data_IF_488783334707
#
_entry.id   IF_488783334707
#
_cell.length_a   1.000
_cell.length_b   1.000
_cell.length_c   1.000
_cell.angle_alpha   90.00
_cell.angle_beta   90.00
_cell.angle_gamma   90.00
#
_symmetry.space_group_name_H-M   'P 1'
#
loop_
_entity.id
_entity.type
_entity.pdbx_description
1 polymer ?
2 non-polymer ?
3 water ?
#
# COMPACT_ATOMS: atom_id res chain seq x y z
N UNK A 4 -2.24 2.19 -8.13
CA UNK A 4 -3.72 2.34 -8.00
C UNK A 4 -4.19 2.97 -6.68
N UNK A 5 -3.30 3.15 -5.71
CA UNK A 5 -3.65 3.87 -4.49
C UNK A 5 -2.40 4.49 -3.91
N UNK A 6 -2.49 5.33 -2.90
CA UNK A 6 -1.26 6.01 -2.44
C UNK A 6 -0.69 5.33 -1.18
N UNK A 7 -0.95 4.04 -1.06
CA UNK A 7 -0.56 3.27 0.10
C UNK A 7 0.69 2.42 -0.19
N UNK A 8 1.70 2.57 0.67
CA UNK A 8 2.96 1.82 0.54
C UNK A 8 3.36 1.32 1.94
N UNK A 9 4.17 0.26 2.01
CA UNK A 9 4.49 -0.33 3.32
C UNK A 9 5.39 0.57 4.19
N UNK A 10 6.11 1.52 3.57
CA UNK A 10 7.00 2.43 4.29
C UNK A 10 7.39 3.59 3.39
N UNK A 11 7.95 4.64 3.97
CA UNK A 11 8.48 5.74 3.18
C UNK A 11 9.60 5.28 2.25
N UNK A 12 10.42 4.36 2.75
CA UNK A 12 11.48 3.75 1.94
C UNK A 12 10.93 2.99 0.72
N UNK A 13 9.96 2.11 0.90
CA UNK A 13 9.35 1.46 -0.27
C UNK A 13 8.67 2.47 -1.26
N UNK A 14 8.05 3.52 -0.72
CA UNK A 14 7.46 4.56 -1.54
C UNK A 14 8.53 5.24 -2.41
N UNK A 15 9.68 5.53 -1.81
CA UNK A 15 10.76 6.14 -2.60
C UNK A 15 11.29 5.18 -3.67
N UNK A 16 11.47 3.91 -3.33
CA UNK A 16 12.04 2.96 -4.30
C UNK A 16 11.04 2.65 -5.40
N UNK A 17 9.75 2.67 -5.10
CA UNK A 17 8.71 2.46 -6.13
C UNK A 17 8.69 3.61 -7.16
N UNK A 18 8.88 4.83 -6.69
CA UNK A 18 8.98 5.98 -7.57
C UNK A 18 10.22 5.88 -8.46
N UNK A 19 11.32 5.35 -7.92
CA UNK A 19 12.52 5.11 -8.73
C UNK A 19 12.38 3.95 -9.73
N UNK A 20 11.64 2.89 -9.36
CA UNK A 20 11.48 1.75 -10.24
C UNK A 20 10.91 2.24 -11.57
N UNK A 21 9.74 2.89 -11.51
CA UNK A 21 9.24 3.69 -12.62
C UNK A 21 10.16 4.92 -12.55
N UNK A 22 10.24 5.73 -13.60
CA UNK A 22 11.28 6.77 -13.71
C UNK A 22 12.63 6.18 -14.08
N UNK A 23 13.03 5.10 -13.40
CA UNK A 23 14.31 4.40 -13.60
C UNK A 23 15.52 5.22 -13.09
N UNK A 24 15.57 6.51 -13.44
CA UNK A 24 16.47 7.47 -12.78
C UNK A 24 15.67 8.72 -12.43
N UNK A 25 16.07 9.44 -11.38
CA UNK A 25 15.43 10.72 -11.02
C UNK A 25 16.32 11.69 -10.19
N UNK A 26 16.10 12.99 -10.36
CA UNK A 26 16.82 13.98 -9.59
C UNK A 26 16.14 14.19 -8.22
N UNK A 27 16.87 14.83 -7.30
CA UNK A 27 16.33 15.13 -5.98
C UNK A 27 15.05 15.98 -6.10
N UNK A 28 15.12 17.13 -6.80
CA UNK A 28 13.90 17.94 -6.94
C UNK A 28 12.72 17.23 -7.59
N UNK A 30 12.17 13.95 -7.22
CA UNK A 30 11.67 13.06 -6.16
C UNK A 30 10.91 13.87 -5.11
N UNK A 31 11.46 15.03 -4.75
CA UNK A 31 10.80 15.93 -3.81
C UNK A 31 9.44 16.40 -4.33
N UNK A 32 9.33 16.76 -5.61
CA UNK A 32 8.03 17.18 -6.13
C UNK A 32 7.02 16.03 -6.09
N UNK A 33 7.47 14.82 -6.39
CA UNK A 33 6.59 13.64 -6.37
C UNK A 33 6.06 13.33 -4.97
N UNK A 34 6.92 13.45 -3.97
CA UNK A 34 6.53 13.20 -2.60
C UNK A 34 5.60 14.31 -2.10
N UNK A 35 5.85 15.54 -2.53
CA UNK A 35 5.00 16.68 -2.15
C UNK A 35 3.55 16.49 -2.66
N UNK A 36 3.41 16.10 -3.92
CA UNK A 36 2.11 15.84 -4.50
C UNK A 36 1.48 14.59 -3.85
N UNK A 37 2.29 13.60 -3.51
CA UNK A 37 1.76 12.45 -2.79
C UNK A 37 1.18 12.83 -1.41
N UNK A 38 1.92 13.60 -0.61
CA UNK A 38 1.49 13.89 0.76
C UNK A 38 0.28 14.81 0.78
N UNK A 39 0.07 15.53 -0.32
CA UNK A 39 -1.06 16.43 -0.46
C UNK A 39 -2.32 15.71 -0.95
N UNK A 40 -2.22 14.42 -1.27
CA UNK A 40 -3.40 13.65 -1.60
C UNK A 40 -4.08 13.24 -0.30
N UNK A 41 -5.41 13.33 -0.26
CA UNK A 41 -6.17 12.80 0.86
C UNK A 41 -5.78 11.37 1.23
N UNK A 42 -5.77 10.48 0.24
CA UNK A 42 -5.51 9.05 0.45
C UNK A 42 -4.24 8.73 1.24
N UNK A 43 -3.22 9.58 1.10
CA UNK A 43 -1.88 9.36 1.70
C UNK A 43 -1.87 9.22 3.23
N UNK A 44 -2.74 9.96 3.91
CA UNK A 44 -2.78 9.94 5.37
C UNK A 44 -3.28 8.62 5.89
N UNK A 45 -3.82 7.78 5.01
CA UNK A 45 -4.18 6.41 5.35
C UNK A 45 -3.00 5.51 5.63
N UNK A 46 -1.81 5.90 5.20
CA UNK A 46 -0.61 5.11 5.51
C UNK A 46 -0.38 5.09 7.04
N UNK A 47 -0.22 3.90 7.63
CA UNK A 47 -0.07 3.77 9.07
C UNK A 47 1.10 4.60 9.63
N UNK A 48 2.12 4.80 8.78
CA UNK A 48 3.34 5.53 9.14
C UNK A 48 3.33 7.02 8.71
N UNK A 49 2.21 7.50 8.14
CA UNK A 49 2.15 8.86 7.59
C UNK A 49 2.48 9.90 8.68
N UNK A 50 1.97 9.67 9.88
CA UNK A 50 2.11 10.67 10.92
C UNK A 50 3.44 10.61 11.66
N UNK A 51 4.32 9.68 11.32
CA UNK A 51 5.64 9.62 11.96
C UNK A 51 6.52 10.85 11.61
N UNK A 52 6.07 11.68 10.66
CA UNK A 52 6.73 12.94 10.34
C UNK A 52 5.71 13.94 9.76
N UNK A 53 5.92 15.24 10.02
CA UNK A 53 4.92 16.20 9.52
C UNK A 53 5.12 16.57 8.06
N UNK A 54 6.32 16.36 7.54
CA UNK A 54 6.67 16.82 6.19
C UNK A 54 7.61 15.82 5.50
N UNK A 55 7.04 14.94 4.70
CA UNK A 55 7.78 13.88 4.05
C UNK A 55 8.72 14.30 2.94
N UNK A 56 8.31 15.25 2.12
CA UNK A 56 9.18 15.70 1.03
C UNK A 56 10.50 16.29 1.54
N UNK A 57 10.46 16.88 2.72
CA UNK A 57 11.66 17.44 3.33
C UNK A 57 12.60 16.36 3.88
N UNK A 58 12.12 15.11 3.93
CA UNK A 58 12.93 13.95 4.38
C UNK A 58 13.41 13.03 3.24
N UNK A 59 13.12 13.41 2.00
CA UNK A 59 13.52 12.62 0.86
C UNK A 59 15.05 12.46 0.82
N UNK A 60 15.80 13.56 0.92
CA UNK A 60 17.26 13.50 0.86
C UNK A 60 17.85 12.62 1.97
N UNK A 61 17.51 12.89 3.26
CA UNK A 61 18.09 12.01 4.30
C UNK A 61 17.65 10.54 4.17
N UNK A 62 16.42 10.28 3.75
CA UNK A 62 15.99 8.91 3.49
C UNK A 62 16.90 8.27 2.43
N UNK A 63 17.12 8.97 1.33
CA UNK A 63 17.90 8.38 0.24
C UNK A 63 19.34 8.17 0.64
N UNK A 64 19.86 9.09 1.45
CA UNK A 64 21.23 8.95 1.95
C UNK A 64 21.33 7.75 2.88
N UNK A 65 20.25 7.46 3.60
CA UNK A 65 20.22 6.26 4.46
C UNK A 65 20.25 5.01 3.60
N UNK A 66 19.35 4.97 2.61
CA UNK A 66 19.26 3.80 1.73
C UNK A 66 20.52 3.65 0.85
N UNK A 67 21.30 4.73 0.69
CA UNK A 67 22.55 4.71 -0.06
C UNK A 67 23.75 4.20 0.74
N UNK A 68 23.57 3.91 2.03
CA UNK A 68 24.64 3.53 2.91
C UNK A 68 25.39 4.68 3.54
N UNK A 69 24.92 5.93 3.38
CA UNK A 69 25.68 7.08 3.91
C UNK A 69 25.41 7.35 5.41
N UNK A 70 24.82 6.37 6.11
CA UNK A 70 24.47 6.51 7.53
C UNK A 70 24.91 5.29 8.33
N UNK A 71 25.39 5.54 9.54
CA UNK A 71 26.03 4.51 10.37
C UNK A 71 25.05 3.61 11.12
N UNK A 72 23.77 4.01 11.22
CA UNK A 72 22.73 3.18 11.86
C UNK A 72 22.11 2.14 10.91
N UNK A 73 22.94 1.26 10.37
CA UNK A 73 22.50 0.19 9.47
C UNK A 73 23.11 -1.11 9.97
N UNK A 74 22.42 -2.26 9.74
CA UNK A 74 23.04 -3.53 10.14
C UNK A 74 24.36 -3.76 9.42
N UNK A 75 25.18 -4.67 9.95
CA UNK A 75 26.50 -4.99 9.38
C UNK A 75 26.43 -5.44 7.91
N UNK A 76 25.37 -6.17 7.58
CA UNK A 76 25.21 -6.75 6.25
C UNK A 76 24.29 -5.87 5.43
N UNK A 77 24.53 -4.57 5.50
CA UNK A 77 23.67 -3.63 4.83
C UNK A 77 24.16 -3.46 3.41
N UNK A 78 23.31 -3.78 2.46
CA UNK A 78 23.60 -3.49 1.09
C UNK A 78 22.74 -2.31 0.65
N UNK A 79 23.34 -1.24 0.07
CA UNK A 79 22.60 -0.07 -0.37
C UNK A 79 21.60 -0.34 -1.48
N UNK A 80 20.44 0.30 -1.40
CA UNK A 80 19.35 0.14 -2.37
C UNK A 80 19.39 1.19 -3.50
N UNK A 81 20.06 2.31 -3.25
CA UNK A 81 20.19 3.35 -4.23
C UNK A 81 21.64 3.84 -4.32
N UNK A 82 21.93 4.54 -5.40
CA UNK A 82 23.13 5.34 -5.46
C UNK A 82 22.86 6.65 -6.19
N UNK A 83 23.64 7.66 -5.84
CA UNK A 83 23.59 8.96 -6.45
C UNK A 83 24.83 9.12 -7.32
N UNK A 85 27.06 11.80 -9.12
CA UNK A 85 27.30 13.23 -9.05
C UNK A 85 27.40 13.85 -10.44
N UNK A 87 25.83 13.06 -13.10
CA UNK A 87 24.45 13.15 -13.62
C UNK A 87 23.46 13.87 -12.70
N UNK A 88 23.76 13.95 -11.40
CA UNK A 88 22.83 14.45 -10.36
C UNK A 88 21.51 13.66 -10.26
N UNK A 89 21.58 12.39 -10.65
CA UNK A 89 20.43 11.45 -10.68
C UNK A 89 20.60 10.36 -9.64
N UNK A 90 19.54 10.08 -8.89
CA UNK A 90 19.47 8.91 -7.99
C UNK A 90 18.98 7.70 -8.80
N UNK A 92 18.16 3.21 -8.48
CA UNK A 92 18.15 1.93 -7.79
C UNK A 92 19.41 1.10 -8.09
N UNK A 93 19.79 0.30 -7.12
CA UNK A 93 20.76 -0.74 -7.30
C UNK A 93 20.00 -2.05 -7.53
N UNK A 94 20.36 -2.78 -8.59
CA UNK A 94 19.63 -3.98 -9.01
C UNK A 94 19.87 -5.18 -8.13
N UNK A 98 10.76 -7.27 -3.55
CA UNK A 98 10.80 -8.39 -2.60
C UNK A 98 11.80 -8.11 -1.47
N UNK A 99 11.99 -6.84 -1.19
CA UNK A 99 12.80 -6.38 -0.08
C UNK A 99 11.97 -5.58 0.89
N UNK A 100 10.65 -5.59 0.71
CA UNK A 100 9.78 -4.67 1.43
C UNK A 100 9.78 -4.86 2.92
N UNK A 102 12.28 -6.08 4.76
CA UNK A 102 13.54 -5.54 5.20
C UNK A 102 13.51 -4.01 5.21
N UNK A 103 12.96 -3.41 4.16
CA UNK A 103 12.84 -1.96 4.08
C UNK A 103 11.94 -1.36 5.18
N UNK A 104 10.89 -2.09 5.54
CA UNK A 104 10.01 -1.67 6.65
C UNK A 104 10.79 -1.65 7.95
N UNK A 105 11.54 -2.72 8.20
CA UNK A 105 12.35 -2.80 9.41
C UNK A 105 13.43 -1.72 9.38
N UNK A 106 14.09 -1.54 8.24
CA UNK A 106 15.12 -0.48 8.12
C UNK A 106 14.54 0.93 8.35
N UNK A 107 13.32 1.14 7.86
CA UNK A 107 12.57 2.40 8.01
C UNK A 107 12.38 2.76 9.49
N UNK A 108 11.95 1.76 10.29
CA UNK A 108 11.80 1.96 11.73
C UNK A 108 13.16 2.18 12.38
N UNK A 109 14.19 1.47 11.90
CA UNK A 109 15.53 1.69 12.44
C UNK A 109 15.92 3.16 12.25
N UNK A 110 15.70 3.66 11.03
CA UNK A 110 15.96 5.07 10.69
C UNK A 110 15.15 6.04 11.55
N UNK A 111 13.85 5.79 11.67
CA UNK A 111 12.97 6.58 12.52
C UNK A 111 13.50 6.68 13.96
N UNK A 112 14.11 5.60 14.45
CA UNK A 112 14.48 5.53 15.84
C UNK A 112 15.82 6.15 16.11
N UNK A 113 16.68 6.13 15.10
CA UNK A 113 18.07 6.55 15.24
C UNK A 113 18.39 7.93 14.67
N UNK A 115 16.98 10.80 15.08
CA UNK A 115 17.01 11.82 16.13
C UNK A 115 16.50 11.32 17.47
N UNK B 2 -3.82 -3.45 -8.64
CA UNK B 2 -2.82 -3.40 -7.52
C UNK B 2 -1.40 -3.52 -8.10
N UNK B 3 -1.06 -2.59 -8.99
CA UNK B 3 0.22 -2.65 -9.71
C UNK B 3 1.44 -2.25 -8.90
N UNK B 4 1.47 -1.00 -8.43
CA UNK B 4 2.61 -0.50 -7.66
C UNK B 4 3.05 -1.53 -6.61
N UNK B 5 2.11 -1.95 -5.77
CA UNK B 5 2.44 -2.81 -4.66
C UNK B 5 1.22 -3.56 -4.15
N UNK B 6 1.38 -4.32 -3.06
CA UNK B 6 0.29 -5.11 -2.52
C UNK B 6 -0.36 -4.44 -1.28
N UNK B 7 -0.13 -3.16 -1.08
CA UNK B 7 -0.59 -2.50 0.15
C UNK B 7 -1.88 -1.72 -0.15
N UNK B 8 -2.92 -2.01 0.62
CA UNK B 8 -4.18 -1.30 0.53
C UNK B 8 -4.67 -0.90 1.91
N UNK B 9 -5.59 0.07 1.98
CA UNK B 9 -6.05 0.60 3.27
C UNK B 9 -6.92 -0.42 4.02
N UNK B 10 -7.69 -1.24 3.31
CA UNK B 10 -8.45 -2.30 3.93
C UNK B 10 -8.66 -3.41 2.93
N UNK B 11 -9.22 -4.54 3.40
CA UNK B 11 -9.64 -5.61 2.49
C UNK B 11 -10.73 -5.13 1.55
N UNK B 12 -11.59 -4.24 2.02
CA UNK B 12 -12.69 -3.75 1.20
C UNK B 12 -12.14 -2.92 0.07
N UNK B 13 -11.25 -1.96 0.37
CA UNK B 13 -10.62 -1.13 -0.67
C UNK B 13 -9.83 -1.95 -1.68
N UNK B 14 -9.14 -2.98 -1.20
CA UNK B 14 -8.39 -3.91 -2.07
C UNK B 14 -9.33 -4.53 -3.12
N UNK B 15 -10.46 -5.06 -2.68
CA UNK B 15 -11.43 -5.64 -3.62
C UNK B 15 -11.93 -4.60 -4.61
N UNK B 16 -12.25 -3.41 -4.13
CA UNK B 16 -12.85 -2.40 -5.01
C UNK B 16 -11.79 -1.83 -5.94
N UNK B 17 -10.53 -1.89 -5.53
CA UNK B 17 -9.40 -1.50 -6.38
C UNK B 17 -9.16 -2.51 -7.51
N UNK B 18 -9.34 -3.79 -7.22
CA UNK B 18 -9.28 -4.83 -8.28
C UNK B 18 -10.43 -4.64 -9.26
N UNK B 19 -11.60 -4.31 -8.72
CA UNK B 19 -12.77 -4.15 -9.59
C UNK B 19 -12.72 -2.91 -10.48
N UNK B 20 -12.09 -1.85 -9.98
CA UNK B 20 -11.92 -0.65 -10.80
C UNK B 20 -11.07 -0.96 -12.03
N UNK B 21 -10.10 -1.86 -11.88
CA UNK B 21 -9.16 -2.25 -12.93
C UNK B 21 -9.76 -3.25 -13.90
N UNK B 22 -10.52 -4.21 -13.39
CA UNK B 22 -11.17 -5.21 -14.23
C UNK B 22 -12.42 -4.64 -14.86
N UNK B 23 -13.03 -3.67 -14.18
CA UNK B 23 -14.37 -3.12 -14.50
C UNK B 23 -15.51 -4.08 -14.11
N UNK B 24 -15.49 -5.29 -14.68
CA UNK B 24 -16.37 -6.40 -14.24
C UNK B 24 -15.50 -7.59 -13.87
N UNK B 25 -15.97 -8.43 -12.95
CA UNK B 25 -15.25 -9.66 -12.60
C UNK B 25 -16.11 -10.74 -11.95
N UNK B 26 -15.84 -11.99 -12.32
CA UNK B 26 -16.45 -13.14 -11.67
C UNK B 26 -15.89 -13.30 -10.25
N UNK B 27 -16.62 -14.09 -9.45
CA UNK B 27 -16.17 -14.48 -8.12
C UNK B 27 -14.90 -15.35 -8.18
N UNK B 28 -14.90 -16.40 -9.04
CA UNK B 28 -13.70 -17.23 -9.15
C UNK B 28 -12.44 -16.43 -9.50
N UNK B 30 -11.94 -13.19 -8.76
CA UNK B 30 -11.60 -12.35 -7.62
C UNK B 30 -10.93 -13.19 -6.55
N UNK B 31 -11.44 -14.40 -6.39
CA UNK B 31 -10.86 -15.37 -5.47
C UNK B 31 -9.41 -15.69 -5.80
N UNK B 32 -9.15 -15.94 -7.08
CA UNK B 32 -7.81 -16.26 -7.57
C UNK B 32 -6.85 -15.08 -7.41
N UNK B 33 -7.34 -13.87 -7.66
CA UNK B 33 -6.53 -12.67 -7.50
C UNK B 33 -6.12 -12.47 -6.04
N UNK B 34 -7.04 -12.75 -5.13
CA UNK B 34 -6.79 -12.55 -3.71
C UNK B 34 -5.81 -13.64 -3.25
N UNK B 35 -5.97 -14.85 -3.74
CA UNK B 35 -5.13 -15.98 -3.33
C UNK B 35 -3.68 -15.70 -3.72
N UNK B 36 -3.51 -15.22 -4.96
CA UNK B 36 -2.19 -14.86 -5.46
C UNK B 36 -1.65 -13.72 -4.62
N UNK B 37 -2.51 -12.74 -4.34
CA UNK B 37 -2.11 -11.57 -3.53
C UNK B 37 -1.65 -11.98 -2.12
N UNK B 38 -2.39 -12.87 -1.46
CA UNK B 38 -2.05 -13.21 -0.08
C UNK B 38 -0.80 -14.09 0.03
N UNK B 39 -0.41 -14.74 -1.06
CA UNK B 39 0.83 -15.52 -1.09
C UNK B 39 2.09 -14.63 -1.16
N UNK B 40 1.95 -13.37 -1.51
CA UNK B 40 3.12 -12.49 -1.65
C UNK B 40 3.62 -11.99 -0.31
N UNK B 41 4.90 -12.25 0.00
CA UNK B 41 5.50 -11.81 1.28
C UNK B 41 5.13 -10.40 1.71
N UNK B 42 5.09 -9.46 0.77
CA UNK B 42 4.87 -8.04 1.08
C UNK B 42 3.43 -7.75 1.58
N UNK B 43 2.48 -8.64 1.27
CA UNK B 43 1.07 -8.41 1.62
C UNK B 43 0.80 -8.46 3.12
N UNK B 44 1.64 -9.17 3.85
CA UNK B 44 1.54 -9.26 5.30
C UNK B 44 1.96 -7.96 5.94
N UNK B 45 2.51 -7.05 5.14
CA UNK B 45 2.85 -5.74 5.62
C UNK B 45 1.60 -4.88 5.76
N UNK B 46 0.49 -5.33 5.18
CA UNK B 46 -0.79 -4.65 5.39
C UNK B 46 -1.13 -4.75 6.85
N UNK B 47 -1.53 -3.64 7.48
CA UNK B 47 -1.73 -3.67 8.93
C UNK B 47 -2.87 -4.58 9.38
N UNK B 48 -3.82 -4.83 8.49
CA UNK B 48 -4.99 -5.65 8.74
C UNK B 48 -4.83 -7.09 8.23
N UNK B 49 -3.68 -7.44 7.64
CA UNK B 49 -3.48 -8.78 7.01
C UNK B 49 -3.68 -9.93 8.02
N UNK B 50 -3.28 -9.71 9.29
CA UNK B 50 -3.43 -10.71 10.37
C UNK B 50 -4.87 -10.89 10.93
N UNK B 51 -5.83 -10.09 10.45
CA UNK B 51 -7.24 -10.17 10.91
C UNK B 51 -7.98 -11.42 10.45
N UNK B 52 -7.38 -12.17 9.54
CA UNK B 52 -7.97 -13.43 9.18
C UNK B 52 -6.87 -14.31 8.61
N UNK B 53 -7.03 -15.64 8.75
CA UNK B 53 -6.01 -16.55 8.29
C UNK B 53 -6.02 -16.77 6.77
N UNK B 54 -7.15 -16.58 6.12
CA UNK B 54 -7.26 -16.92 4.69
C UNK B 54 -8.21 -15.99 3.98
N UNK B 55 -7.65 -14.93 3.39
CA UNK B 55 -8.43 -13.85 2.81
C UNK B 55 -9.23 -14.25 1.55
N UNK B 56 -8.70 -15.17 0.75
CA UNK B 56 -9.41 -15.66 -0.45
C UNK B 56 -10.80 -16.22 -0.13
N UNK B 57 -10.91 -16.86 1.01
CA UNK B 57 -12.16 -17.48 1.39
C UNK B 57 -13.16 -16.48 1.91
N UNK B 58 -12.71 -15.25 2.16
CA UNK B 58 -13.56 -14.22 2.66
C UNK B 58 -14.00 -13.26 1.56
N UNK B 59 -13.62 -13.53 0.31
CA UNK B 59 -13.99 -12.67 -0.80
C UNK B 59 -15.50 -12.59 -0.99
N UNK B 60 -16.18 -13.72 -1.00
CA UNK B 60 -17.62 -13.71 -1.18
C UNK B 60 -18.31 -12.96 -0.05
N UNK B 61 -18.02 -13.32 1.20
CA UNK B 61 -18.75 -12.62 2.28
C UNK B 61 -18.43 -11.13 2.38
N UNK B 62 -17.23 -10.72 2.00
CA UNK B 62 -16.90 -9.31 1.89
C UNK B 62 -17.73 -8.61 0.81
N UNK B 63 -17.83 -9.23 -0.36
CA UNK B 63 -18.59 -8.67 -1.46
C UNK B 63 -20.07 -8.51 -1.11
N UNK B 64 -20.65 -9.54 -0.49
CA UNK B 64 -22.06 -9.49 -0.09
C UNK B 64 -22.34 -8.40 0.94
N UNK B 65 -21.43 -8.23 1.88
CA UNK B 65 -21.50 -7.10 2.84
C UNK B 65 -21.40 -5.79 2.08
N UNK B 66 -20.40 -5.68 1.19
CA UNK B 66 -20.27 -4.47 0.35
C UNK B 66 -21.48 -4.25 -0.57
N UNK B 67 -22.20 -5.32 -0.89
CA UNK B 67 -23.44 -5.23 -1.68
C UNK B 67 -24.68 -4.89 -0.83
N UNK B 68 -24.54 -4.87 0.48
CA UNK B 68 -25.70 -4.66 1.37
C UNK B 68 -26.60 -5.87 1.60
N UNK B 69 -26.04 -7.09 1.60
CA UNK B 69 -26.83 -8.31 1.89
C UNK B 69 -26.67 -8.81 3.33
N UNK B 70 -26.31 -7.94 4.27
CA UNK B 70 -26.04 -8.34 5.66
C UNK B 70 -27.12 -7.87 6.63
N UNK B 71 -27.40 -6.57 6.64
CA UNK B 71 -28.45 -5.97 7.48
C UNK B 71 -27.95 -5.75 8.90
N UNK B 76 -28.89 4.59 6.49
CA UNK B 76 -29.09 3.63 5.43
C UNK B 76 -27.81 3.54 4.57
N UNK B 77 -27.16 2.39 4.69
CA UNK B 77 -25.98 2.06 3.93
C UNK B 77 -26.16 2.29 2.42
N UNK B 78 -25.09 2.64 1.72
CA UNK B 78 -25.12 2.75 0.26
C UNK B 78 -24.17 1.72 -0.39
N UNK B 79 -24.70 0.82 -1.27
CA UNK B 79 -23.91 -0.30 -1.81
C UNK B 79 -22.73 0.13 -2.67
N UNK B 80 -21.58 -0.49 -2.45
CA UNK B 80 -20.39 -0.25 -3.26
C UNK B 80 -20.29 -1.18 -4.47
N UNK B 81 -20.96 -2.32 -4.42
CA UNK B 81 -20.91 -3.29 -5.52
C UNK B 81 -22.29 -3.85 -5.77
N UNK B 82 -22.50 -4.44 -6.95
CA UNK B 82 -23.65 -5.31 -7.18
C UNK B 82 -23.23 -6.56 -7.97
N UNK B 83 -23.98 -7.63 -7.79
CA UNK B 83 -23.77 -8.85 -8.52
C UNK B 83 -24.98 -9.01 -9.43
N UNK B 85 -26.98 -11.63 -11.57
CA UNK B 85 -27.13 -13.08 -11.73
C UNK B 85 -27.06 -13.51 -13.22
N UNK B 87 -25.26 -12.33 -15.59
CA UNK B 87 -23.89 -12.32 -16.13
C UNK B 87 -22.85 -13.00 -15.22
N UNK B 88 -23.25 -13.36 -14.01
CA UNK B 88 -22.34 -13.90 -13.01
C UNK B 88 -21.13 -12.98 -12.73
N UNK B 89 -21.31 -11.66 -12.88
CA UNK B 89 -20.24 -10.64 -12.72
C UNK B 89 -20.50 -9.73 -11.54
N UNK B 90 -19.47 -9.45 -10.75
CA UNK B 90 -19.53 -8.37 -9.78
C UNK B 90 -19.11 -7.06 -10.44
N UNK B 92 -18.67 -2.59 -9.80
CA UNK B 92 -18.73 -1.40 -8.97
C UNK B 92 -20.03 -0.67 -9.24
N UNK B 93 -20.59 -0.02 -8.22
CA UNK B 93 -21.73 0.91 -8.42
C UNK B 93 -21.26 2.36 -8.43
N UNK B 96 -13.77 3.12 -4.60
CA UNK B 96 -12.83 3.23 -3.49
C UNK B 96 -12.24 4.62 -3.25
N UNK B 97 -11.83 5.33 -4.31
CA UNK B 97 -11.16 6.64 -4.18
C UNK B 97 -12.01 7.64 -3.38
N UNK B 98 -11.39 8.28 -2.39
CA UNK B 98 -12.08 9.14 -1.43
C UNK B 98 -13.09 8.44 -0.49
N UNK B 99 -13.31 7.13 -0.62
CA UNK B 99 -14.22 6.42 0.30
C UNK B 99 -13.46 5.49 1.25
N UNK B 100 -12.14 5.53 1.14
CA UNK B 100 -11.28 4.57 1.87
C UNK B 100 -11.49 4.65 3.38
N UNK B 102 -14.19 5.47 4.95
CA UNK B 102 -15.47 4.84 5.23
C UNK B 102 -15.33 3.34 5.10
N UNK B 103 -14.80 2.90 3.99
CA UNK B 103 -14.48 1.48 3.82
C UNK B 103 -13.65 0.86 4.96
N UNK B 104 -12.61 1.55 5.44
CA UNK B 104 -11.82 1.10 6.60
C UNK B 104 -12.67 0.93 7.86
N UNK B 105 -13.55 1.88 8.10
CA UNK B 105 -14.47 1.79 9.23
C UNK B 105 -15.46 0.63 9.07
N UNK B 106 -15.98 0.48 7.85
CA UNK B 106 -16.93 -0.59 7.54
C UNK B 106 -16.27 -1.97 7.61
N UNK B 107 -15.03 -2.04 7.16
CA UNK B 107 -14.22 -3.25 7.31
C UNK B 107 -14.11 -3.67 8.79
N UNK B 108 -13.79 -2.73 9.66
CA UNK B 108 -13.61 -3.07 11.06
C UNK B 108 -14.91 -3.53 11.67
N UNK B 109 -16.01 -2.90 11.23
CA UNK B 109 -17.36 -3.22 11.70
C UNK B 109 -17.74 -4.63 11.29
N UNK B 110 -17.46 -4.95 10.04
CA UNK B 110 -17.69 -6.29 9.50
C UNK B 110 -16.87 -7.33 10.26
N UNK B 111 -15.59 -7.05 10.52
CA UNK B 111 -14.75 -7.97 11.31
C UNK B 111 -15.32 -8.21 12.71
N UNK B 112 -15.84 -7.15 13.35
CA UNK B 112 -16.40 -7.27 14.70
C UNK B 112 -17.71 -8.03 14.69
N UNK B 113 -18.42 -8.02 13.57
CA UNK B 113 -19.81 -8.50 13.52
C UNK B 113 -20.02 -9.82 12.77
N UNK B 115 -18.41 -12.98 12.71
CA UNK B 115 -18.28 -14.31 13.34
C UNK B 115 -18.22 -14.20 14.85
#
# INVERSE_FOLDING_TARGET
GLGINEISSSFFSLLLEILLLESQASLPXLEERVLDWQSSPASSLNSWFSAAPNWAELVLPALQYLAGESRAVPSSFSPFVEFXEXTQQWXLLGQSQDNEXELAALFQLWLETXDQAFCXQENEDSS
GLGINEISSSFFSLLLEILLLESQASLPXLEERVLDWQSSPASSLNSWFSAAPNWAELVLPALQYLAGESRAVPSSFSPFVEFXEXTQQWXLLGQSQDNEXELAALFQLWLETXDQAFCXQENEDSS
#
